data_IF_306610292951
#
_entry.id   IF_306610292951
#
_cell.length_a   1.000
_cell.length_b   1.000
_cell.length_c   1.000
_cell.angle_alpha   90.00
_cell.angle_beta   90.00
_cell.angle_gamma   90.00
#
_symmetry.space_group_name_H-M   'P 1'
#
loop_
_entity.id
_entity.type
_entity.pdbx_description
1 polymer ?
#
# COMPACT_ATOMS: atom_id res chain seq x y z
N UNK A 1 -46.87 -25.35 -22.22
CA UNK A 1 -45.48 -25.15 -22.30
C UNK A 1 -44.81 -23.63 -21.71
N UNK A 2 -44.80 -23.75 -20.53
CA UNK A 2 -44.70 -22.65 -19.42
C UNK A 2 -43.05 -21.85 -19.38
N UNK A 3 -42.53 -21.06 -19.97
CA UNK A 3 -41.42 -20.64 -19.76
C UNK A 3 -40.92 -20.17 -18.78
N UNK A 4 -40.17 -20.86 -17.45
CA UNK A 4 -40.15 -20.22 -16.15
C UNK A 4 -39.21 -18.92 -16.67
N UNK A 5 -39.59 -18.07 -15.97
CA UNK A 5 -38.50 -16.87 -15.71
C UNK A 5 -37.47 -16.77 -14.52
N UNK A 6 -36.67 -17.25 -14.73
CA UNK A 6 -35.47 -17.36 -13.11
C UNK A 6 -35.56 -15.84 -13.01
N UNK A 7 -35.84 -15.22 -12.05
CA UNK A 7 -35.50 -14.18 -11.58
C UNK A 7 -33.57 -14.15 -11.50
N UNK A 8 -33.06 -13.02 -12.54
CA UNK A 8 -31.69 -12.35 -12.38
C UNK A 8 -31.27 -11.77 -11.54
N UNK A 9 -31.56 -11.97 -10.43
CA UNK A 9 -31.87 -10.66 -8.70
C UNK A 9 -30.67 -11.70 -8.15
N UNK A 10 -31.10 -13.00 -7.87
CA UNK A 10 -30.36 -14.05 -7.23
C UNK A 10 -28.81 -14.60 -7.62
N UNK A 11 -28.31 -14.22 -9.08
CA UNK A 11 -27.00 -13.84 -9.65
C UNK A 11 -26.17 -12.86 -9.08
N UNK A 12 -26.79 -11.69 -8.70
CA UNK A 12 -26.00 -10.38 -8.37
C UNK A 12 -25.90 -10.41 -6.93
N UNK A 13 -26.84 -11.06 -5.98
CA UNK A 13 -26.22 -11.31 -4.39
C UNK A 13 -25.65 -12.34 -4.22
N UNK A 14 -25.15 -13.51 -4.79
CA UNK A 14 -23.76 -14.36 -4.99
C UNK A 14 -22.74 -13.79 -5.01
N UNK A 15 -22.82 -12.56 -5.99
CA UNK A 15 -21.06 -12.02 -6.56
C UNK A 15 -21.20 -10.97 -5.51
N UNK A 16 -21.54 -10.57 -5.14
CA UNK A 16 -21.54 -9.24 -3.50
C UNK A 16 -21.08 -10.03 -2.36
N UNK A 17 -21.35 -11.06 -1.91
CA UNK A 17 -20.86 -12.34 -0.83
C UNK A 17 -19.42 -12.45 -0.77
N UNK A 18 -19.01 -12.20 -2.04
CA UNK A 18 -17.37 -12.37 -2.62
C UNK A 18 -16.96 -11.52 -2.40
N UNK A 19 -16.86 -10.05 -2.15
CA UNK A 19 -16.63 -8.79 -2.23
C UNK A 19 -15.92 -8.47 -0.43
N UNK A 20 -16.65 -9.43 0.35
CA UNK A 20 -16.12 -9.20 1.60
C UNK A 20 -14.87 -9.37 2.30
N UNK A 21 -14.17 -10.39 1.75
CA UNK A 21 -12.87 -10.78 1.88
C UNK A 21 -11.60 -9.03 1.32
N UNK A 22 -12.07 -7.93 0.86
CA UNK A 22 -11.53 -7.04 0.61
C UNK A 22 -11.04 -6.46 1.69
N UNK A 23 -11.40 -6.35 3.20
CA UNK A 23 -10.92 -5.44 4.56
C UNK A 23 -10.04 -6.09 4.94
N UNK A 24 -9.90 -7.32 4.74
CA UNK A 24 -8.25 -8.22 5.55
C UNK A 24 -7.23 -7.58 5.01
N UNK A 25 -6.87 -6.84 3.64
CA UNK A 25 -5.99 -6.08 3.57
C UNK A 25 -5.28 -4.93 4.43
N UNK A 26 -5.86 -4.70 5.65
CA UNK A 26 -5.24 -3.58 6.15
C UNK A 26 -4.81 -3.26 7.19
N UNK A 27 -4.10 -4.46 7.40
CA UNK A 27 -4.18 -4.51 9.65
C UNK A 27 -2.72 -4.76 10.21
N UNK A 28 -1.74 -5.10 9.06
CA UNK A 28 -0.12 -5.25 9.41
C UNK A 28 0.64 -4.06 8.42
N UNK A 29 1.31 -3.26 9.35
CA UNK A 29 2.16 -2.02 8.80
C UNK A 29 2.69 -3.14 7.98
N UNK A 30 3.52 -2.67 6.66
CA UNK A 30 4.62 -3.61 5.87
C UNK A 30 6.16 -2.75 6.43
N UNK A 31 5.63 -1.79 6.95
CA UNK A 31 7.31 -1.46 7.71
C UNK A 31 7.29 -0.47 8.80
N UNK A 32 7.32 -0.55 9.88
CA UNK A 32 7.71 0.03 11.34
C UNK A 32 6.37 0.47 11.64
N UNK A 33 5.43 1.95 12.10
CA UNK A 33 4.26 2.35 12.35
C UNK A 33 4.00 2.62 11.72
N UNK A 34 3.92 3.33 10.66
CA UNK A 34 3.61 3.95 9.73
C UNK A 34 3.10 3.59 8.25
N UNK A 35 4.69 2.80 7.93
CA UNK A 35 4.32 2.63 6.74
C UNK A 35 3.33 1.04 6.26
N UNK A 36 1.80 1.50 5.55
CA UNK A 36 1.34 0.35 5.21
C UNK A 36 -0.54 0.94 4.72
N UNK A 37 -1.17 0.42 4.14
CA UNK A 37 -2.14 1.14 3.91
C UNK A 37 -3.06 1.15 5.62
N UNK A 38 -3.66 1.88 5.87
CA UNK A 38 -4.20 1.97 7.33
C UNK A 38 -3.80 1.92 8.35
N UNK A 39 -2.41 2.07 7.95
CA UNK A 39 -1.53 2.49 9.66
C UNK A 39 -1.50 4.08 9.61
N UNK A 40 -0.90 4.55 10.81
CA UNK A 40 -1.08 3.60 12.02
C UNK A 40 -2.32 3.51 11.73
N UNK A 41 -2.43 2.27 12.97
CA UNK A 41 -4.22 1.90 12.93
C UNK A 41 -5.12 2.65 14.22
N UNK A 42 -3.93 2.95 14.56
CA UNK A 42 -4.87 4.24 16.37
C UNK A 42 -3.41 5.06 16.66
N UNK A 43 -3.90 6.07 17.01
CA UNK A 43 -3.01 7.35 17.56
C UNK A 43 -1.84 7.89 16.49
N UNK A 44 -0.84 8.80 16.92
CA UNK A 44 0.29 8.81 16.24
C UNK A 44 1.18 8.23 17.21
N UNK A 45 1.60 6.87 17.20
CA UNK A 45 2.85 6.54 17.33
C UNK A 45 4.25 7.03 17.05
N UNK A 46 5.26 7.32 17.89
CA UNK A 46 6.82 7.67 16.72
C UNK A 46 7.11 6.52 15.74
N UNK A 47 7.69 7.31 14.91
CA UNK A 47 8.38 6.56 13.80
C UNK A 47 9.35 5.75 14.64
N UNK A 48 9.57 4.60 13.76
CA UNK A 48 10.69 3.53 14.19
C UNK A 48 12.18 3.91 13.71
N UNK A 49 12.15 4.66 12.76
CA UNK A 49 13.37 5.10 12.01
C UNK A 49 13.05 6.13 10.87
N UNK A 50 14.42 6.71 10.09
CA UNK A 50 14.07 7.71 9.43
C UNK A 50 13.02 7.22 8.30
N UNK A 51 12.99 5.86 7.53
CA UNK A 51 12.19 5.06 6.68
C UNK A 51 10.49 5.54 7.03
N UNK A 52 10.28 4.80 8.28
CA UNK A 52 9.24 4.55 8.90
C UNK A 52 8.42 6.69 8.81
N UNK A 53 9.66 7.42 9.67
CA UNK A 53 9.46 8.85 9.37
C UNK A 53 8.79 9.33 8.08
N UNK A 54 9.74 8.89 7.07
CA UNK A 54 8.55 9.32 5.62
C UNK A 54 7.86 8.62 5.29
N UNK A 55 7.18 7.53 5.40
CA UNK A 55 5.46 7.00 5.72
C UNK A 55 4.68 7.99 6.66
N UNK A 56 4.65 8.34 8.05
CA UNK A 56 4.29 8.96 8.58
C UNK A 56 4.30 10.64 7.93
N UNK A 57 5.20 11.26 7.12
CA UNK A 57 4.98 12.39 6.36
C UNK A 57 3.99 12.05 5.61
N UNK A 58 3.88 11.03 4.45
CA UNK A 58 3.74 10.93 3.31
C UNK A 58 1.82 10.66 3.92
N UNK A 59 1.51 10.20 5.12
CA UNK A 59 0.36 9.42 5.45
C UNK A 59 -0.28 11.33 5.90
N UNK A 60 0.64 12.07 6.39
CA UNK A 60 0.25 13.34 7.00
C UNK A 60 -0.18 14.17 5.66
N UNK A 61 0.45 14.02 4.69
CA UNK A 61 0.60 14.72 3.64
C UNK A 61 -0.61 14.48 2.60
N UNK A 62 -1.04 13.17 2.82
CA UNK A 62 -2.20 12.62 1.83
C UNK A 62 -3.46 13.12 2.56
N UNK A 63 -3.62 13.06 4.07
CA UNK A 63 -4.67 13.24 4.55
C UNK A 63 -4.96 14.92 5.03
N UNK A 64 -3.82 15.40 4.25
CA UNK A 64 -4.61 17.23 4.10
C UNK A 64 -4.86 17.45 3.18
N UNK A 65 -5.54 18.47 2.67
CA UNK A 65 -5.95 19.26 1.47
C UNK A 65 -4.71 19.58 0.65
N UNK A 66 -5.12 19.11 -0.61
CA UNK A 66 -3.58 19.22 -1.29
C UNK A 66 -3.69 18.03 -2.84
N UNK A 67 -2.28 17.99 -3.75
CA UNK A 67 -1.86 16.93 -4.47
C UNK A 67 -1.82 15.89 -4.34
N UNK A 68 -1.88 14.64 -3.76
CA UNK A 68 -1.81 13.62 -3.76
C UNK A 68 -0.80 13.29 -4.54
N UNK A 69 -0.35 13.84 -5.65
CA UNK A 69 0.46 13.13 -6.36
C UNK A 69 1.83 13.97 -6.10
N UNK A 70 1.75 15.10 -5.50
CA UNK A 70 2.67 16.42 -5.04
C UNK A 70 3.59 15.10 -3.88
N UNK A 71 2.29 14.74 -2.85
CA UNK A 71 2.69 13.62 -1.63
C UNK A 71 3.65 12.52 -2.22
N UNK A 72 3.05 11.95 -3.18
CA UNK A 72 3.89 10.95 -3.72
C UNK A 72 5.00 11.14 -4.71
N UNK A 73 5.54 11.85 -4.83
CA UNK A 73 6.77 12.76 -5.41
C UNK A 73 7.57 12.61 -4.58
N UNK A 74 7.31 13.51 -3.31
CA UNK A 74 7.96 13.91 -2.27
C UNK A 74 8.73 12.45 -1.29
N UNK A 75 7.82 11.94 -1.05
CA UNK A 75 7.66 10.50 -0.27
C UNK A 75 8.77 9.56 -1.44
N UNK A 76 8.90 9.63 -2.23
CA UNK A 76 10.09 8.80 -2.94
C UNK A 76 11.27 8.94 -3.16
N UNK A 77 10.93 10.42 -3.22
CA UNK A 77 12.05 11.23 -3.24
C UNK A 77 13.00 11.49 -2.00
N UNK A 78 12.40 11.37 -1.01
CA UNK A 78 12.70 11.13 0.01
C UNK A 78 13.12 9.55 0.51
N UNK A 79 12.61 8.51 -0.10
CA UNK A 79 13.27 6.82 0.17
C UNK A 79 14.49 7.02 0.02
N UNK A 80 14.45 7.40 -1.36
CA UNK A 80 15.71 7.43 -2.41
C UNK A 80 16.68 8.12 -1.19
N UNK A 81 16.61 9.38 -1.05
CA UNK A 81 17.84 10.53 -0.39
C UNK A 81 17.90 9.35 1.36
N UNK A 82 17.22 9.07 1.68
CA UNK A 82 17.63 7.86 3.11
C UNK A 82 18.32 6.59 1.96
N UNK A 83 17.84 6.24 1.33
CA UNK A 83 18.60 5.30 1.16
C UNK A 83 19.72 5.16 0.60
N UNK A 84 20.31 6.50 -0.26
CA UNK A 84 21.30 7.01 -0.82
C UNK A 84 22.39 7.30 0.49
N UNK A 85 22.13 7.53 2.11
CA UNK A 85 22.53 7.84 3.17
C UNK A 85 22.71 6.44 3.83
N UNK A 86 21.92 5.75 3.92
CA UNK A 86 22.19 4.35 4.48
C UNK A 86 23.07 2.91 3.63
N UNK A 87 22.62 3.32 2.48
CA UNK A 87 22.89 2.37 1.65
C UNK A 87 22.16 1.04 0.90
N UNK A 88 20.92 1.10 1.70
CA UNK A 88 19.87 -0.10 1.08
C UNK A 88 18.23 0.81 1.52
N UNK A 89 17.59 0.00 0.86
CA UNK A 89 16.02 0.67 1.00
C UNK A 89 15.08 -0.64 1.55
N UNK A 90 14.89 -0.82 2.55
CA UNK A 90 14.60 -1.84 3.02
C UNK A 90 13.19 -2.31 2.32
N UNK A 91 13.28 -4.05 1.98
CA UNK A 91 12.76 -5.01 0.90
C UNK A 91 11.67 -4.39 0.96
N UNK A 92 10.64 -4.51 2.04
CA UNK A 92 9.17 -4.24 2.08
C UNK A 92 8.55 -2.90 1.34
N UNK A 93 9.48 -2.23 1.92
CA UNK A 93 9.30 -0.78 0.68
C UNK A 93 10.33 -0.02 -0.66
N UNK A 94 10.85 -1.42 -0.98
CA UNK A 94 11.01 -1.30 -2.79
C UNK A 94 9.99 -1.26 -3.46
N UNK A 95 8.61 -2.25 -2.97
CA UNK A 95 7.30 -2.47 -3.95
C UNK A 95 6.72 -1.02 -3.79
N UNK A 96 6.87 -0.39 -2.53
CA UNK A 96 5.86 0.76 -2.02
C UNK A 96 6.92 1.78 -2.62
N UNK A 97 7.60 2.13 -2.67
CA UNK A 97 8.54 2.92 -3.68
C UNK A 97 7.99 3.03 -5.32
N UNK A 98 8.24 1.37 -5.95
CA UNK A 98 7.73 1.15 -7.27
C UNK A 98 6.44 1.79 -7.45
N UNK A 99 5.64 1.28 -6.70
CA UNK A 99 3.92 1.31 -6.97
C UNK A 99 3.55 2.74 -6.84
N UNK A 100 4.55 3.34 -5.89
CA UNK A 100 3.87 5.11 -5.92
C UNK A 100 4.39 6.01 -7.04
N UNK A 101 5.80 5.38 -7.28
CA UNK A 101 6.83 6.23 -8.32
C UNK A 101 5.92 6.08 -9.53
N UNK A 102 4.95 4.87 -9.88
CA UNK A 102 4.46 4.57 -11.38
C UNK A 102 3.13 5.24 -10.97
N UNK A 103 2.48 5.21 -10.33
CA UNK A 103 0.81 5.95 -9.93
C UNK A 103 1.42 7.56 -9.93
N UNK A 104 2.65 8.31 -9.63
CA UNK A 104 2.84 9.39 -9.72
C UNK A 104 3.48 9.63 -11.17
N UNK A 105 3.31 9.14 -11.92
CA UNK A 105 4.19 9.00 -13.32
C UNK A 105 5.18 8.82 -13.47
N UNK A 106 5.91 8.97 -12.54
CA UNK A 106 7.52 8.22 -12.98
C UNK A 106 7.58 7.65 -14.02
N UNK A 107 8.98 7.08 -14.25
CA UNK A 107 9.58 6.07 -15.24
C UNK A 107 9.79 4.53 -14.45
N UNK A 108 9.15 3.20 -14.97
CA UNK A 108 8.79 2.20 -15.54
C UNK A 108 10.45 1.41 -14.83
N UNK A 109 11.18 2.37 -14.19
CA UNK A 109 12.88 2.10 -14.49
C UNK A 109 13.45 2.65 -13.34
N UNK A 110 14.94 1.97 -13.20
CA UNK A 110 15.72 3.43 -12.46
C UNK A 110 16.45 3.15 -11.06
N UNK A 111 15.45 1.72 -10.46
CA UNK A 111 15.60 1.67 -9.16
C UNK A 111 16.11 -0.02 -9.34
N UNK A 112 16.79 -1.04 -8.17
CA UNK A 112 16.33 -2.43 -8.80
C UNK A 112 15.11 -2.71 -8.76
N UNK A 113 14.44 -3.40 -9.89
CA UNK A 113 13.24 -3.84 -10.12
C UNK A 113 12.64 -5.04 -8.93
N UNK A 114 11.68 -4.34 -7.95
CA UNK A 114 11.39 -5.72 -6.68
C UNK A 114 11.28 -6.70 -7.04
N UNK A 115 12.59 -8.14 -6.72
CA UNK A 115 12.19 -9.49 -7.00
C UNK A 115 10.94 -9.53 -7.09
N UNK A 116 10.75 -10.71 -7.87
CA UNK A 116 9.36 -11.55 -7.67
C UNK A 116 9.24 -12.30 -5.84
N UNK A 117 10.48 -12.16 -5.12
CA UNK A 117 10.05 -12.50 -3.72
C UNK A 117 9.71 -11.44 -2.89
N UNK A 118 9.77 -10.50 -3.24
CA UNK A 118 10.21 -9.33 -2.58
C UNK A 118 8.33 -9.06 -3.21
N UNK A 119 7.91 -9.10 -4.50
CA UNK A 119 6.21 -9.34 -4.24
C UNK A 119 5.60 -10.16 -3.36
N UNK A 120 6.44 -11.38 -3.14
CA UNK A 120 5.51 -12.38 -1.95
C UNK A 120 5.65 -11.57 -0.19
N UNK A 121 6.63 -10.77 -0.37
CA UNK A 121 6.96 -9.99 1.03
C UNK A 121 5.99 -8.91 1.24
N UNK A 122 5.52 -7.91 0.28
CA UNK A 122 4.42 -7.41 0.08
C UNK A 122 3.11 -8.06 0.50
N UNK A 123 2.52 -9.08 -0.43
CA UNK A 123 1.81 -9.99 -0.24
C UNK A 123 1.46 -11.03 0.62
N UNK A 124 2.52 -10.98 1.58
CA UNK A 124 2.49 -11.98 2.82
C UNK A 124 1.80 -10.68 3.87
N UNK A 125 2.19 -9.31 4.01
CA UNK A 125 1.84 -8.42 4.50
C UNK A 125 0.66 -7.83 4.41
N UNK A 126 0.33 -8.12 2.98
CA UNK A 126 -1.39 -8.06 2.37
C UNK A 126 -2.20 -9.39 2.78
N UNK A 127 -1.60 -10.19 2.99
CA UNK A 127 -2.28 -11.37 3.20
C UNK A 127 -2.47 -12.17 4.90
N UNK A 128 -1.51 -11.26 5.17
CA UNK A 128 -1.70 -11.47 6.90
C UNK A 128 -3.19 -10.98 7.60
N UNK A 129 -3.73 -11.95 8.01
CA UNK A 129 -4.97 -11.22 8.96
C UNK A 129 -5.03 -10.67 10.30
N UNK A 130 -6.01 -10.09 10.32
CA UNK A 130 -6.14 -8.35 11.41
C UNK A 130 -6.41 -9.33 12.69
N UNK A 131 -5.66 -10.68 13.18
CA UNK A 131 -5.79 -11.17 14.42
C UNK A 131 -4.80 -11.31 14.96
#
# INVERSE_FOLDING_TARGET
MTRSRIPTCLAGALLAILATDAAAFKCMPLYGNWCGVGHPSHGFPPPVDAFDAACMRHDLCTGAPGSETACDIAFVTELHAIAAQVGYLPRPLQWAEYAIRVKSGGPWGGMPMPTPWDAFGAMSSVAAPCW
#
